data_IF_966167099542
#
_entry.id   IF_966167099542
#
_cell.length_a   1.000
_cell.length_b   1.000
_cell.length_c   1.000
_cell.angle_alpha   90.00
_cell.angle_beta   90.00
_cell.angle_gamma   90.00
#
_symmetry.space_group_name_H-M   'P 1'
#
loop_
_entity.id
_entity.type
_entity.pdbx_description
1 polymer ?
#
# COMPACT_ATOMS: atom_id res chain seq x y z
N UNK A 1 15.07 42.32 -2.90
CA UNK A 1 15.78 41.13 -3.80
C UNK A 1 17.25 40.77 -3.53
N UNK A 2 17.31 39.58 -2.79
CA UNK A 2 18.91 39.23 -2.57
C UNK A 2 18.45 37.73 -3.33
N UNK A 3 19.52 37.57 -4.47
CA UNK A 3 19.40 36.86 -5.42
C UNK A 3 20.99 35.74 -4.78
N UNK A 4 20.85 34.74 -3.83
CA UNK A 4 21.80 34.13 -3.69
C UNK A 4 22.50 33.15 -4.67
N UNK A 5 23.39 33.99 -5.58
CA UNK A 5 23.95 33.39 -6.65
C UNK A 5 24.56 31.88 -5.59
N UNK A 6 24.25 30.57 -6.45
CA UNK A 6 24.90 29.40 -5.72
C UNK A 6 26.21 29.11 -6.67
N UNK A 7 27.06 29.07 -5.84
CA UNK A 7 28.75 29.33 -6.25
C UNK A 7 28.78 28.15 -6.50
N UNK A 8 28.90 27.64 -7.87
CA UNK A 8 29.47 26.27 -8.59
C UNK A 8 30.81 25.90 -8.39
N UNK A 9 31.53 26.79 -8.34
CA UNK A 9 32.80 26.85 -7.85
C UNK A 9 33.29 25.92 -6.91
N UNK A 10 31.99 25.96 -5.53
CA UNK A 10 32.25 25.36 -4.15
C UNK A 10 31.65 24.31 -4.04
N UNK A 11 30.78 23.88 -5.37
CA UNK A 11 29.97 22.71 -5.25
C UNK A 11 31.76 21.85 -6.00
N UNK A 12 32.19 22.27 -6.92
CA UNK A 12 33.22 21.20 -7.99
C UNK A 12 34.39 20.99 -6.93
N UNK A 13 34.66 21.63 -5.97
CA UNK A 13 35.28 21.74 -4.74
C UNK A 13 35.40 20.33 -3.40
N UNK A 14 33.98 19.93 -3.61
CA UNK A 14 33.37 18.61 -3.23
C UNK A 14 34.23 17.68 -3.98
N UNK A 15 33.92 17.57 -5.11
CA UNK A 15 34.48 16.66 -6.11
C UNK A 15 35.64 16.04 -5.76
N UNK A 16 36.69 17.02 -5.70
CA UNK A 16 38.10 16.63 -5.30
C UNK A 16 39.06 15.94 -4.09
N UNK A 17 37.70 16.09 -3.03
CA UNK A 17 38.39 15.99 -1.93
C UNK A 17 39.04 14.40 -2.19
N UNK A 18 39.84 14.15 -2.75
CA UNK A 18 40.59 12.58 -2.53
C UNK A 18 40.84 12.28 -1.18
N UNK A 19 39.82 11.48 -0.58
CA UNK A 19 39.88 10.43 0.10
C UNK A 19 40.95 9.13 -0.46
N UNK A 20 42.46 9.47 0.05
CA UNK A 20 43.35 8.21 -0.12
C UNK A 20 42.11 7.70 1.29
N UNK A 21 41.38 6.53 0.53
CA UNK A 21 41.46 5.16 1.70
C UNK A 21 42.53 4.44 1.85
N UNK A 22 42.90 4.45 2.88
CA UNK A 22 43.90 3.28 3.09
C UNK A 22 43.41 1.99 3.32
N UNK A 23 43.67 1.41 2.03
CA UNK A 23 43.42 -0.09 2.11
C UNK A 23 43.70 -0.99 3.12
N UNK A 24 44.52 -0.59 3.98
CA UNK A 24 44.95 -1.10 5.25
C UNK A 24 43.60 -1.35 6.33
N UNK A 25 43.20 -0.65 6.21
CA UNK A 25 41.62 -0.22 7.05
C UNK A 25 40.55 -1.27 6.84
N UNK A 26 40.49 -1.49 5.72
CA UNK A 26 39.87 -2.03 5.11
C UNK A 26 39.50 -3.92 5.36
N UNK A 27 41.66 -4.22 5.79
CA UNK A 27 42.07 -5.59 5.83
C UNK A 27 41.45 -5.95 7.55
N UNK A 28 41.18 -5.19 8.30
CA UNK A 28 40.73 -5.61 9.76
C UNK A 28 39.21 -6.12 10.12
N UNK A 29 38.18 -6.05 8.40
CA UNK A 29 37.37 -6.47 8.21
C UNK A 29 36.86 -7.91 7.60
N UNK A 30 37.67 -7.90 7.45
CA UNK A 30 37.93 -9.61 7.07
C UNK A 30 37.69 -10.65 7.14
N UNK A 31 37.22 -10.89 7.77
CA UNK A 31 36.63 -12.27 8.57
C UNK A 31 35.76 -12.87 8.54
N UNK A 32 34.66 -11.26 8.85
CA UNK A 32 33.36 -11.97 8.52
C UNK A 32 32.59 -11.35 7.24
N UNK A 33 32.21 -11.80 6.31
CA UNK A 33 31.56 -11.64 5.03
C UNK A 33 30.10 -10.58 4.96
N UNK A 34 30.25 -9.30 5.94
CA UNK A 34 29.65 -8.44 5.82
C UNK A 34 29.28 -8.21 5.05
N UNK A 35 27.93 -8.38 3.70
CA UNK A 35 28.11 -7.44 2.50
C UNK A 35 27.13 -6.73 3.11
N UNK A 36 28.06 -5.65 2.72
CA UNK A 36 27.11 -3.83 2.99
C UNK A 36 26.37 -3.96 1.29
N UNK A 37 25.30 -4.39 1.76
CA UNK A 37 24.44 -3.69 0.77
C UNK A 37 23.09 -3.09 0.90
N UNK A 38 23.29 -1.98 0.86
CA UNK A 38 22.15 -1.02 1.01
C UNK A 38 21.38 -1.56 2.33
N UNK A 39 21.58 -0.93 3.57
CA UNK A 39 20.59 -0.52 5.15
C UNK A 39 20.61 -2.03 5.49
N UNK A 40 21.20 -3.26 5.39
CA UNK A 40 21.17 -4.40 6.23
C UNK A 40 21.71 -4.03 7.81
N UNK A 41 21.32 -3.88 9.12
CA UNK A 41 22.05 -3.28 9.90
C UNK A 41 22.66 -5.42 10.38
N UNK A 42 23.98 -5.04 10.39
CA UNK A 42 24.63 -6.52 10.24
C UNK A 42 25.05 -6.15 12.36
N UNK A 43 24.53 -7.23 13.08
CA UNK A 43 25.25 -7.96 13.85
C UNK A 43 25.41 -9.22 13.98
N UNK A 44 26.21 -9.64 13.74
CA UNK A 44 25.92 -11.28 13.97
C UNK A 44 26.48 -11.34 15.63
N UNK A 45 26.33 -11.46 16.28
CA UNK A 45 26.65 -11.97 17.55
C UNK A 45 26.40 -13.45 17.96
N UNK A 46 27.36 -14.29 17.81
CA UNK A 46 27.17 -15.91 18.46
C UNK A 46 26.80 -16.17 19.90
N UNK A 47 25.70 -15.21 20.27
CA UNK A 47 25.14 -15.35 21.61
C UNK A 47 24.12 -15.88 21.23
N UNK A 48 23.97 -16.76 22.57
CA UNK A 48 22.64 -17.42 21.90
C UNK A 48 20.96 -16.94 22.43
N UNK A 49 21.27 -15.75 23.21
CA UNK A 49 20.62 -14.23 23.63
C UNK A 49 20.92 -13.03 22.67
N UNK A 50 21.21 -13.23 21.59
CA UNK A 50 20.90 -12.05 20.52
C UNK A 50 19.91 -11.96 20.18
N UNK A 51 18.97 -10.74 19.93
CA UNK A 51 18.65 -10.05 19.11
C UNK A 51 18.73 -10.87 17.69
N UNK A 52 17.84 -11.31 17.14
CA UNK A 52 18.67 -11.65 15.28
C UNK A 52 18.95 -10.63 14.72
N UNK A 53 19.93 -10.99 14.11
CA UNK A 53 21.07 -10.11 13.43
C UNK A 53 20.61 -9.25 12.04
N UNK A 54 18.91 -9.70 11.70
CA UNK A 54 18.36 -9.01 10.18
C UNK A 54 17.36 -7.91 10.95
N UNK A 55 17.81 -7.00 10.34
CA UNK A 55 17.06 -5.68 10.20
C UNK A 55 17.47 -5.26 8.89
N UNK A 56 16.71 -5.38 7.89
CA UNK A 56 16.78 -4.86 6.68
C UNK A 56 15.78 -3.06 6.75
N UNK A 57 15.95 -1.99 5.71
CA UNK A 57 15.18 -1.05 5.59
C UNK A 57 15.34 -0.91 3.86
N UNK A 58 13.58 -0.66 3.90
CA UNK A 58 13.23 -0.42 2.40
C UNK A 58 12.55 0.73 2.66
N UNK A 59 13.32 1.85 1.62
CA UNK A 59 12.54 2.81 1.04
C UNK A 59 11.93 2.94 -0.12
N UNK A 60 10.78 3.60 -0.29
CA UNK A 60 9.74 4.12 -1.33
C UNK A 60 9.47 5.45 -1.60
N UNK A 61 9.25 6.16 -2.88
CA UNK A 61 9.11 7.37 -2.89
C UNK A 61 7.96 7.47 -4.04
N UNK A 62 6.46 8.00 -4.36
CA UNK A 62 5.76 8.20 -4.85
C UNK A 62 6.25 9.74 -4.91
N UNK A 63 5.58 10.55 -6.25
CA UNK A 63 5.36 11.71 -6.53
C UNK A 63 4.14 12.34 -7.58
N UNK A 64 3.53 13.13 -7.74
CA UNK A 64 2.19 13.44 -8.44
C UNK A 64 2.54 14.81 -8.81
N UNK A 65 2.64 15.25 -10.22
CA UNK A 65 2.50 16.26 -10.56
C UNK A 65 1.18 16.34 -11.78
N UNK A 66 0.02 16.96 -11.73
CA UNK A 66 -1.44 17.34 -11.78
C UNK A 66 -2.01 18.57 -11.69
N UNK A 67 -3.51 18.59 -12.13
CA UNK A 67 -4.22 19.37 -12.18
C UNK A 67 -5.26 18.56 -11.89
N UNK A 68 -6.32 19.15 -10.91
CA UNK A 68 -7.50 18.91 -10.52
C UNK A 68 -8.26 19.75 -10.88
N UNK A 69 -9.44 19.40 -12.07
CA UNK A 69 -10.35 20.87 -12.46
C UNK A 69 -12.11 20.30 -11.46
N UNK A 70 -12.32 20.68 -11.23
CA UNK A 70 -13.96 20.55 -10.63
C UNK A 70 -15.15 21.68 -10.53
N UNK A 71 -16.00 21.33 -11.03
CA UNK A 71 -17.20 22.26 -10.72
C UNK A 71 -17.67 23.05 -8.75
N UNK A 72 -16.77 22.01 -8.33
CA UNK A 72 -16.60 22.71 -6.47
C UNK A 72 -15.96 23.49 -6.06
N UNK A 73 -14.13 23.37 -6.99
CA UNK A 73 -13.29 23.76 -6.84
C UNK A 73 -12.82 25.08 -7.27
N UNK A 74 -12.38 26.26 -7.18
CA UNK A 74 -12.31 27.19 -7.94
C UNK A 74 -10.96 27.51 -8.58
N UNK A 75 -10.26 26.79 -7.81
CA UNK A 75 -8.63 27.04 -7.64
C UNK A 75 -7.96 25.69 -9.07
N UNK A 76 -8.22 26.13 -10.22
CA UNK A 76 -7.27 25.10 -11.01
C UNK A 76 -5.63 25.20 -11.28
N UNK A 77 -4.90 24.33 -10.00
CA UNK A 77 -3.80 24.91 -9.95
C UNK A 77 -3.14 23.19 -10.33
N UNK A 78 -2.04 23.69 -10.78
CA UNK A 78 -0.84 22.22 -10.87
C UNK A 78 -0.34 22.27 -9.63
N UNK A 79 -0.82 21.08 -8.92
CA UNK A 79 0.13 20.71 -7.58
C UNK A 79 1.57 19.74 -7.80
N UNK A 80 2.42 19.41 -7.10
CA UNK A 80 3.71 18.70 -7.46
C UNK A 80 3.59 17.75 -5.48
N UNK A 81 2.89 16.80 -5.41
CA UNK A 81 2.15 16.31 -4.55
C UNK A 81 3.74 15.26 -4.07
N UNK A 82 3.88 14.42 -3.14
CA UNK A 82 4.81 13.31 -2.83
C UNK A 82 4.80 12.95 -1.75
N UNK A 83 5.16 11.36 -1.49
CA UNK A 83 5.05 10.97 -0.06
C UNK A 83 6.17 9.95 -0.05
N UNK A 84 6.79 9.28 0.91
CA UNK A 84 8.14 8.69 0.89
C UNK A 84 7.23 7.86 2.54
N UNK A 85 7.88 6.51 1.71
CA UNK A 85 8.20 5.71 2.81
C UNK A 85 9.22 4.83 3.56
N UNK A 86 9.95 4.71 4.88
CA UNK A 86 10.53 3.53 5.11
C UNK A 86 9.84 2.48 6.18
N UNK A 87 10.44 1.17 5.44
CA UNK A 87 10.22 -0.14 6.08
C UNK A 87 10.88 -0.58 7.23
N UNK A 88 11.40 -0.63 8.46
CA UNK A 88 12.46 -1.45 8.55
C UNK A 88 11.35 -3.18 8.94
N UNK A 89 12.13 -4.13 8.83
CA UNK A 89 11.75 -5.63 8.81
C UNK A 89 13.55 -6.21 9.36
N UNK A 90 12.46 -6.86 10.81
CA UNK A 90 13.34 -7.68 11.74
C UNK A 90 12.65 -8.66 11.51
N UNK A 91 13.40 -10.05 12.07
CA UNK A 91 13.20 -11.50 12.74
C UNK A 91 13.85 -11.92 13.34
N UNK A 92 13.41 -12.58 14.35
CA UNK A 92 13.75 -13.07 15.23
C UNK A 92 13.88 -14.75 15.68
N UNK A 93 13.29 -15.53 14.75
CA UNK A 93 13.20 -16.90 14.46
C UNK A 93 13.84 -17.06 13.11
N UNK A 94 13.83 -15.87 11.96
CA UNK A 94 13.60 -16.30 10.75
C UNK A 94 12.64 -17.05 10.21
N UNK A 95 11.85 -17.23 10.71
CA UNK A 95 10.63 -17.68 10.29
C UNK A 95 9.12 -16.44 9.99
N UNK A 96 9.59 -15.38 11.22
CA UNK A 96 8.61 -14.32 11.51
C UNK A 96 9.54 -12.70 10.98
N UNK A 97 8.38 -11.93 11.04
CA UNK A 97 8.85 -10.98 10.86
C UNK A 97 7.72 -9.53 11.59
N UNK A 98 9.24 -8.63 11.64
CA UNK A 98 8.39 -7.56 12.85
C UNK A 98 8.63 -6.41 11.86
N UNK A 99 7.56 -5.91 11.46
CA UNK A 99 7.57 -4.60 10.28
C UNK A 99 7.54 -3.43 11.23
N UNK A 100 8.35 -2.08 11.09
CA UNK A 100 7.63 -0.92 11.16
C UNK A 100 7.67 0.03 10.00
N UNK A 101 6.62 0.81 9.93
CA UNK A 101 6.42 1.31 8.57
C UNK A 101 6.77 3.00 9.39
N UNK A 102 7.16 3.86 8.42
CA UNK A 102 7.30 5.24 8.53
C UNK A 102 6.78 6.13 7.16
N UNK A 103 5.61 6.62 7.66
CA UNK A 103 5.54 7.76 5.96
C UNK A 103 6.01 9.28 6.19
N UNK A 104 5.74 10.06 4.99
CA UNK A 104 5.80 11.19 5.02
C UNK A 104 5.09 11.79 3.75
N UNK A 105 3.97 12.72 3.67
CA UNK A 105 3.77 13.68 2.56
C UNK A 105 3.22 14.82 3.49
N UNK A 106 3.41 15.69 1.39
CA UNK A 106 2.78 16.68 1.69
C UNK A 106 1.54 17.35 1.26
N UNK A 107 0.73 16.17 0.63
CA UNK A 107 -0.75 16.04 0.50
C UNK A 107 -1.75 16.66 0.84
N UNK A 108 -1.72 17.38 2.30
CA UNK A 108 -2.32 17.20 3.18
C UNK A 108 -3.27 18.97 2.79
N UNK A 109 -4.85 18.93 2.71
CA UNK A 109 -5.53 19.85 1.74
C UNK A 109 -5.42 19.79 0.22
N UNK A 110 -4.51 18.94 -0.19
CA UNK A 110 -4.29 18.62 -1.82
C UNK A 110 -5.62 17.96 -2.47
N UNK A 111 -6.47 18.18 -3.48
CA UNK A 111 -6.99 17.47 -4.44
C UNK A 111 -6.86 16.25 -4.53
N UNK A 112 -5.33 16.29 -4.84
CA UNK A 112 -4.45 14.80 -5.04
C UNK A 112 -4.59 13.72 -3.78
N UNK A 113 -4.73 14.06 -2.74
CA UNK A 113 -4.55 13.37 -1.43
C UNK A 113 -5.66 12.34 -1.67
N UNK A 114 -7.14 12.96 -2.06
CA UNK A 114 -8.09 11.34 -1.27
C UNK A 114 -8.37 11.23 -2.86
N UNK A 115 -7.97 11.18 -4.30
CA UNK A 115 -7.45 10.93 -5.44
C UNK A 115 -6.58 9.86 -5.65
N UNK A 116 -5.68 10.10 -4.76
CA UNK A 116 -4.45 9.23 -5.48
C UNK A 116 -3.86 8.91 -3.59
N UNK A 117 -5.04 8.75 -2.77
CA UNK A 117 -4.20 7.86 -1.37
C UNK A 117 -2.93 8.46 -1.14
N UNK A 118 -2.94 9.87 -1.36
CA UNK A 118 -1.95 10.65 -1.20
C UNK A 118 -1.76 10.64 0.78
N UNK A 119 -0.37 10.66 1.42
CA UNK A 119 -0.29 10.91 2.96
C UNK A 119 -0.07 12.71 2.85
N UNK A 120 -0.90 12.73 3.77
CA UNK A 120 -1.36 13.87 4.89
C UNK A 120 -0.45 13.84 5.59
N UNK A 121 0.77 13.70 5.92
CA UNK A 121 1.39 13.97 7.24
C UNK A 121 1.90 15.09 7.50
N UNK A 122 1.66 16.35 6.75
CA UNK A 122 2.13 17.92 6.31
C UNK A 122 3.67 17.82 6.59
N UNK A 123 4.31 16.73 5.98
CA UNK A 123 5.95 16.80 6.12
C UNK A 123 6.72 16.48 7.43
N UNK A 124 5.79 15.25 8.51
CA UNK A 124 5.67 15.68 9.55
C UNK A 124 6.53 13.51 9.42
N UNK A 125 7.53 12.98 9.94
CA UNK A 125 7.58 11.92 10.33
C UNK A 125 6.72 11.17 11.28
N UNK A 126 5.94 10.35 10.50
CA UNK A 126 4.69 9.76 11.54
C UNK A 126 4.84 8.02 11.36
N UNK A 127 4.70 7.55 12.60
CA UNK A 127 4.65 5.78 12.28
C UNK A 127 3.22 5.32 12.00
N UNK A 128 3.54 4.61 10.84
CA UNK A 128 2.58 4.61 10.31
C UNK A 128 1.77 3.36 10.69
N UNK A 129 2.24 2.08 10.80
CA UNK A 129 2.03 1.00 11.23
C UNK A 129 3.59 0.25 11.67
N UNK A 130 2.67 -0.77 13.16
CA UNK A 130 3.39 -1.72 13.61
C UNK A 130 2.86 -2.99 13.73
N UNK A 131 4.03 -4.01 13.05
CA UNK A 131 3.16 -5.22 13.43
C UNK A 131 3.95 -6.40 13.13
N UNK A 132 3.48 -7.40 13.91
CA UNK A 132 4.57 -8.77 14.36
C UNK A 132 3.59 -10.03 13.23
N UNK A 133 4.38 -10.65 12.37
CA UNK A 133 3.76 -11.63 11.19
C UNK A 133 4.59 -13.20 11.98
N UNK A 134 3.98 -13.88 12.04
CA UNK A 134 4.55 -15.47 12.41
C UNK A 134 3.88 -16.32 11.69
N UNK A 135 4.34 -17.36 11.47
CA UNK A 135 3.83 -19.18 11.57
C UNK A 135 2.83 -19.46 12.66
N UNK A 136 1.85 -20.37 12.78
CA UNK A 136 1.52 -20.84 13.80
C UNK A 136 0.87 -22.45 12.91
N UNK A 137 1.47 -23.24 12.82
CA UNK A 137 1.28 -24.46 12.15
C UNK A 137 1.51 -23.76 10.62
N UNK A 138 0.13 -24.56 9.66
CA UNK A 138 0.32 -24.51 8.25
C UNK A 138 -0.20 -22.63 8.40
N UNK A 139 -1.00 -21.89 9.01
CA UNK A 139 -1.35 -20.51 9.41
C UNK A 139 0.16 -19.78 9.48
N UNK A 140 -0.53 -18.13 8.39
CA UNK A 140 0.41 -17.62 9.10
C UNK A 140 -0.62 -16.71 9.93
N UNK A 141 -0.09 -16.15 11.12
CA UNK A 141 -0.80 -14.70 11.60
C UNK A 141 0.02 -13.13 11.69
N UNK A 142 -0.67 -12.25 12.26
CA UNK A 142 -0.04 -11.02 12.20
C UNK A 142 -1.16 -10.21 13.15
N UNK A 143 -0.15 -10.07 13.90
CA UNK A 143 -0.52 -8.80 14.98
C UNK A 143 -0.21 -7.21 14.73
N UNK A 144 -0.96 -6.41 15.05
CA UNK A 144 -0.55 -4.90 14.95
C UNK A 144 -1.18 -3.95 15.43
N UNK A 145 -0.84 -2.47 14.93
CA UNK A 145 -1.40 -1.30 15.24
C UNK A 145 -1.37 -0.68 14.32
N UNK A 146 -1.97 0.34 14.14
CA UNK A 146 -2.42 0.90 12.36
C UNK A 146 -1.74 0.06 11.20
N UNK A 147 -3.03 -1.28 11.34
CA UNK A 147 -2.71 -2.30 10.31
C UNK A 147 -4.43 -2.79 10.05
N UNK A 148 -4.44 -2.66 9.17
CA UNK A 148 -5.75 -4.00 8.56
C UNK A 148 -6.07 -5.10 8.83
N UNK A 149 -7.41 -5.48 8.77
CA UNK A 149 -7.66 -6.42 8.46
C UNK A 149 -7.62 -7.61 7.50
N UNK A 150 -7.48 -6.87 6.48
CA UNK A 150 -6.90 -7.48 5.10
C UNK A 150 -5.61 -7.75 4.70
N UNK A 151 -4.86 -6.83 5.67
CA UNK A 151 -3.19 -7.32 5.65
C UNK A 151 -2.69 -8.85 5.22
N UNK A 152 -3.33 -9.75 5.24
CA UNK A 152 -3.49 -10.97 4.89
C UNK A 152 -4.03 -11.97 3.87
N UNK A 153 -5.11 -10.71 3.24
CA UNK A 153 -5.63 -11.05 2.28
C UNK A 153 -4.97 -11.31 0.97
N UNK A 154 -5.41 -12.16 0.07
CA UNK A 154 -4.81 -12.63 -1.51
C UNK A 154 -5.17 -11.66 -2.06
N UNK A 155 -6.72 -11.34 -2.10
CA UNK A 155 -7.44 -10.90 -3.37
C UNK A 155 -7.67 -11.74 -4.47
N UNK A 156 -7.89 -11.01 -5.46
CA UNK A 156 -7.87 -11.43 -6.66
C UNK A 156 -8.27 -10.54 -7.79
N UNK A 157 -7.77 -9.27 -7.45
CA UNK A 157 -7.99 -8.08 -8.64
C UNK A 157 -6.20 -7.54 -8.93
N UNK A 158 -6.06 -7.84 -10.50
CA UNK A 158 -5.21 -7.82 -11.18
C UNK A 158 -5.20 -6.70 -11.86
N UNK A 159 -5.44 -5.82 -11.69
CA UNK A 159 -5.68 -4.39 -12.14
C UNK A 159 -4.63 -3.66 -11.20
N UNK A 160 -3.42 -3.19 -12.03
CA UNK A 160 -3.56 -1.82 -11.98
C UNK A 160 -3.88 -0.47 -11.82
N UNK A 161 -4.65 0.26 -10.62
CA UNK A 161 -5.32 1.78 -10.37
C UNK A 161 -4.33 2.57 -10.47
N UNK A 162 -5.04 3.96 -11.44
CA UNK A 162 -3.84 5.17 -11.27
C UNK A 162 -4.96 6.12 -10.34
N UNK A 163 -6.39 5.80 -10.38
CA UNK A 163 -6.77 6.56 -9.04
C UNK A 163 -7.16 5.25 -7.94
N UNK A 164 -6.93 5.59 -6.75
CA UNK A 164 -6.98 4.76 -5.57
C UNK A 164 -8.19 4.23 -5.45
N UNK A 165 -9.06 4.60 -5.92
CA UNK A 165 -10.72 4.25 -5.18
C UNK A 165 -10.71 2.84 -6.71
N UNK A 166 -9.99 2.93 -7.47
CA UNK A 166 -10.03 1.50 -8.22
C UNK A 166 -9.09 0.74 -8.21
N UNK A 167 -8.80 1.07 -6.76
CA UNK A 167 -7.93 -0.46 -6.76
C UNK A 167 -8.73 -1.14 -5.81
N UNK A 168 -8.22 -2.72 -5.47
CA UNK A 168 -9.16 -3.75 -5.24
C UNK A 168 -9.98 -4.13 -6.33
N UNK A 169 -9.82 -3.45 -7.28
CA UNK A 169 -11.37 -3.71 -7.94
C UNK A 169 -12.77 -2.95 -7.51
N UNK A 170 -11.91 -1.95 -7.04
CA UNK A 170 -13.53 -1.18 -6.43
C UNK A 170 -14.09 -1.95 -5.27
N UNK A 171 -13.34 -2.91 -4.53
CA UNK A 171 -13.80 -3.44 -3.62
C UNK A 171 -13.13 -3.23 -2.50
N UNK A 172 -12.55 -1.90 -2.35
CA UNK A 172 -11.78 -1.86 -0.81
C UNK A 172 -12.56 -1.59 0.53
N UNK A 173 -13.70 -1.01 -0.12
CA UNK A 173 -14.35 -1.34 1.68
C UNK A 173 -14.68 -3.05 2.11
N UNK A 174 -14.88 -3.54 1.61
CA UNK A 174 -15.06 -5.30 2.04
C UNK A 174 -13.60 -5.83 1.83
N UNK A 175 -12.57 -5.35 1.84
CA UNK A 175 -11.06 -5.79 1.80
C UNK A 175 -10.15 -4.86 2.85
N UNK A 176 -10.44 -3.52 3.06
CA UNK A 176 -9.94 -2.29 3.73
C UNK A 176 -10.43 -1.35 4.97
N UNK A 177 -11.52 -2.50 5.26
CA UNK A 177 -12.15 -1.80 6.73
C UNK A 177 -11.27 -2.21 8.03
N UNK A 178 -11.23 -0.88 8.60
CA UNK A 178 -10.77 -0.31 10.14
C UNK A 178 -9.63 -0.40 10.00
N UNK A 179 -9.13 -0.03 8.61
CA UNK A 179 -7.19 0.21 8.78
C UNK A 179 -6.51 0.82 9.48
N UNK A 180 -6.85 1.61 10.54
CA UNK A 180 -6.07 2.20 11.49
C UNK A 180 -5.93 2.31 13.00
N UNK A 181 -5.97 0.63 13.59
CA UNK A 181 -6.36 0.34 14.89
C UNK A 181 -5.67 -1.10 15.02
N UNK A 182 -5.18 -1.38 16.18
CA UNK A 182 -4.94 -2.62 16.75
C UNK A 182 -6.09 -3.87 16.24
N UNK A 183 -5.17 -5.01 15.01
CA UNK A 183 -5.34 -5.39 14.24
C UNK A 183 -4.76 -6.85 15.02
N UNK A 184 -5.82 -8.24 14.75
CA UNK A 184 -5.36 -9.24 14.50
C UNK A 184 -5.94 -10.06 13.55
N UNK A 185 -5.07 -10.51 12.66
CA UNK A 185 -5.39 -11.41 11.47
C UNK A 185 -4.80 -12.43 10.90
N UNK A 186 -5.25 -13.79 10.30
CA UNK A 186 -4.63 -14.87 10.53
C UNK A 186 -5.23 -15.38 8.63
N UNK A 187 -4.31 -16.06 7.75
CA UNK A 187 -4.36 -16.56 6.33
C UNK A 187 -4.17 -18.06 6.68
N UNK A 188 -4.47 -18.56 5.56
CA UNK A 188 -4.20 -20.00 5.33
C UNK A 188 -4.22 -20.49 3.77
N UNK A 189 -3.02 -20.79 3.37
CA UNK A 189 -2.77 -21.11 1.96
C UNK A 189 -3.21 -22.69 1.39
N UNK A 190 -3.83 -22.85 1.02
CA UNK A 190 -4.21 -24.26 0.76
C UNK A 190 -3.72 -24.68 -0.47
N UNK A 191 -3.53 -26.03 -0.54
CA UNK A 191 -3.02 -26.65 -2.23
C UNK A 191 -3.98 -26.39 -2.98
N UNK A 192 -3.62 -25.84 -4.39
CA UNK A 192 -4.30 -25.66 -5.33
C UNK A 192 -4.63 -24.46 -5.39
N UNK A 193 -4.06 -23.28 -4.89
CA UNK A 193 -4.18 -21.76 -5.31
C UNK A 193 -5.36 -21.56 -4.16
N UNK A 194 -6.14 -22.42 -3.62
CA UNK A 194 -6.90 -21.69 -2.55
C UNK A 194 -6.37 -21.10 -1.69
N UNK A 195 -6.93 -19.72 -1.00
CA UNK A 195 -6.50 -19.36 0.37
C UNK A 195 -7.95 -18.89 1.32
N UNK A 196 -8.00 -18.82 2.26
CA UNK A 196 -9.03 -17.89 3.44
C UNK A 196 -8.05 -17.28 4.53
N UNK A 197 -8.52 -16.25 4.65
CA UNK A 197 -7.96 -15.58 5.47
C UNK A 197 -9.36 -14.54 6.30
N UNK A 198 -8.95 -13.74 7.90
CA UNK A 198 -9.93 -13.12 8.46
C UNK A 198 -9.12 -12.36 9.66
N UNK A 199 -9.61 -11.35 9.86
CA UNK A 199 -9.20 -10.56 11.39
C UNK A 199 -10.40 -10.04 11.94
N UNK A 200 -9.87 -9.82 12.91
CA UNK A 200 -10.54 -8.16 13.71
C UNK A 200 -9.65 -6.80 14.18
N UNK A 201 -9.97 -5.83 14.23
CA UNK A 201 -9.44 -4.76 14.30
C UNK A 201 -10.78 -3.61 15.18
N UNK A 202 -9.82 -2.84 15.85
CA UNK A 202 -10.28 -1.95 16.35
C UNK A 202 -9.59 -0.48 16.76
N UNK A 203 -10.29 0.14 16.28
CA UNK A 203 -9.63 1.65 16.43
C UNK A 203 -8.81 2.13 17.41
N UNK A 204 -9.15 1.58 18.74
CA UNK A 204 -8.45 1.93 19.61
C UNK A 204 -8.24 0.67 20.12
N UNK A 205 -7.18 0.53 21.09
CA UNK A 205 -6.42 -0.24 22.12
C UNK A 205 -7.86 -1.34 22.77
N UNK A 206 -8.87 -1.11 22.78
CA UNK A 206 -9.92 -1.74 23.07
C UNK A 206 -10.62 -2.99 22.03
N UNK A 207 -9.86 -4.45 21.78
CA UNK A 207 -10.70 -4.98 21.29
C UNK A 207 -12.29 -5.57 21.47
N UNK A 208 -13.39 -5.47 21.49
CA UNK A 208 -14.58 -5.99 22.08
C UNK A 208 -14.80 -4.54 22.78
N UNK A 209 -14.81 -3.16 22.85
CA UNK A 209 -15.13 -2.02 23.68
C UNK A 209 -16.45 -1.87 23.18
N UNK A 210 -17.22 -0.92 24.10
CA UNK A 210 -18.41 -0.91 24.06
C UNK A 210 -18.95 0.38 23.46
N UNK A 211 -17.66 1.08 22.85
CA UNK A 211 -17.14 2.58 22.71
C UNK A 211 -16.84 2.96 21.55
N UNK A 212 -17.12 2.12 20.48
CA UNK A 212 -15.64 1.76 19.11
C UNK A 212 -16.35 0.64 18.05
N UNK A 213 -16.20 1.19 16.72
CA UNK A 213 -16.92 0.25 16.04
C UNK A 213 -15.76 -0.91 15.61
N UNK A 214 -16.28 -2.13 16.28
CA UNK A 214 -15.22 -3.01 16.02
C UNK A 214 -15.18 -3.82 14.31
N UNK A 215 -14.03 -3.83 13.78
CA UNK A 215 -14.42 -4.92 13.04
C UNK A 215 -13.96 -5.62 12.80
N UNK A 216 -14.46 -6.88 11.83
CA UNK A 216 -14.38 -8.35 11.82
C UNK A 216 -14.56 -8.50 10.24
N UNK A 217 -13.61 -8.85 9.43
CA UNK A 217 -13.28 -9.67 7.83
C UNK A 217 -13.00 -11.01 7.95
N UNK A 218 -13.47 -11.21 6.76
CA UNK A 218 -13.07 -12.40 6.18
C UNK A 218 -13.11 -12.64 4.83
N UNK A 219 -11.82 -13.23 3.96
CA UNK A 219 -11.68 -13.36 2.81
C UNK A 219 -11.73 -15.10 2.39
N UNK A 220 -12.42 -15.04 1.10
CA UNK A 220 -11.72 -16.21 0.75
C UNK A 220 -11.35 -15.97 -1.20
N UNK A 221 -10.03 -16.83 -1.28
CA UNK A 221 -9.93 -16.51 -2.80
C UNK A 221 -9.22 -17.55 -3.33
N UNK A 222 -9.31 -17.78 -4.99
CA UNK A 222 -8.83 -18.48 -5.75
C UNK A 222 -7.85 -18.08 -6.54
N UNK A 223 -6.62 -18.40 -6.78
CA UNK A 223 -5.59 -17.36 -7.27
C UNK A 223 -4.94 -18.89 -8.52
N UNK A 224 -5.24 -18.40 -9.64
CA UNK A 224 -4.35 -19.61 -10.27
C UNK A 224 -3.95 -18.71 -11.34
N UNK A 225 -3.36 -19.18 -12.54
CA UNK A 225 -2.13 -18.25 -13.83
C UNK A 225 -2.73 -17.87 -14.60
N UNK A 226 -4.23 -18.25 -15.03
CA UNK A 226 -4.99 -17.70 -15.72
C UNK A 226 -5.76 -16.77 -15.25
N UNK A 227 -6.95 -17.18 -14.63
CA UNK A 227 -7.64 -16.19 -13.18
C UNK A 227 -7.61 -16.39 -12.20
N UNK A 228 -8.14 -15.63 -11.13
CA UNK A 228 -8.27 -15.51 -9.86
C UNK A 228 -9.76 -14.97 -9.80
N UNK A 229 -10.28 -15.46 -8.50
CA UNK A 229 -11.71 -14.94 -7.94
C UNK A 229 -11.30 -14.82 -6.30
N UNK A 230 -11.93 -13.67 -5.85
CA UNK A 230 -12.13 -13.33 -3.93
C UNK A 230 -13.48 -13.08 -3.86
N UNK A 231 -13.80 -13.47 -2.56
CA UNK A 231 -14.87 -13.17 -1.81
C UNK A 231 -14.06 -12.48 -0.76
N UNK A 232 -14.56 -11.35 -0.37
CA UNK A 232 -14.71 -10.94 0.90
C UNK A 232 -15.91 -10.32 1.31
N UNK A 233 -16.05 -10.26 2.89
CA UNK A 233 -17.12 -9.75 4.27
C UNK A 233 -16.38 -9.34 4.89
N UNK A 234 -16.53 -8.03 5.40
CA UNK A 234 -16.57 -7.29 6.78
C UNK A 234 -17.56 -6.58 7.19
N UNK A 235 -17.80 -6.44 8.53
CA UNK A 235 -18.60 -6.05 9.44
C UNK A 235 -17.85 -4.81 9.91
N UNK A 236 -18.77 -3.59 9.90
CA UNK A 236 -18.72 -2.52 11.11
C UNK A 236 -19.63 -2.64 12.09
N UNK A 237 -19.62 -1.91 12.78
CA UNK A 237 -20.95 -1.89 13.93
C UNK A 237 -22.60 -1.30 12.92
N UNK A 238 -21.62 -0.49 12.48
CA UNK A 238 -22.86 0.61 11.82
C UNK A 238 -23.20 -0.23 9.75
N UNK A 239 -22.20 -0.98 9.91
CA UNK A 239 -22.28 -0.94 8.07
C UNK A 239 -21.53 -2.39 8.01
N UNK A 240 -22.10 -3.22 7.01
CA UNK A 240 -21.67 -4.48 6.20
C UNK A 240 -21.19 -4.48 4.89
N UNK A 241 -20.12 -4.99 4.43
CA UNK A 241 -19.83 -4.97 2.98
C UNK A 241 -19.51 -6.81 2.83
N UNK A 242 -19.99 -6.57 1.94
CA UNK A 242 -20.23 -7.66 0.90
C UNK A 242 -19.12 -7.55 -0.71
N UNK A 243 -17.70 -7.83 -0.46
CA UNK A 243 -17.23 -7.47 -2.08
C UNK A 243 -17.00 -9.03 -3.03
N UNK A 244 -16.98 -9.30 -4.36
CA UNK A 244 -16.67 -10.03 -5.11
C UNK A 244 -15.76 -9.38 -6.38
N UNK A 245 -14.43 -9.75 -6.76
CA UNK A 245 -13.53 -9.28 -7.42
C UNK A 245 -12.61 -10.42 -8.45
N UNK A 246 -12.43 -10.48 -9.49
CA UNK A 246 -11.55 -10.92 -10.18
C UNK A 246 -10.74 -10.53 -11.25
N UNK A 247 -9.83 -11.80 -12.01
CA UNK A 247 -8.95 -11.31 -13.29
C UNK A 247 -9.62 -12.62 -14.14
N UNK A 248 -9.31 -12.40 -15.23
CA UNK A 248 -8.88 -13.28 -16.64
C UNK A 248 -8.07 -12.53 -17.13
N UNK A 249 -6.99 -13.25 -17.61
CA UNK A 249 -5.92 -12.86 -18.12
C UNK A 249 -5.74 -13.92 -20.00
N UNK A 250 -6.51 -13.23 -20.25
CA UNK A 250 -6.63 -13.59 -22.07
C UNK A 250 -4.98 -13.24 -22.88
N UNK A 251 -4.63 -14.10 -23.65
CA UNK A 251 -3.30 -14.05 -24.63
C UNK A 251 -3.30 -12.45 -24.88
N UNK A 252 -3.63 -11.39 -24.99
CA UNK A 252 -3.63 -10.44 -25.71
C UNK A 252 -4.12 -9.48 -24.43
N UNK A 253 -4.81 -9.63 -23.30
CA UNK A 253 -4.87 -8.48 -22.79
C UNK A 253 -5.58 -9.00 -20.86
N UNK A 254 -5.19 -8.58 -19.91
CA UNK A 254 -5.88 -9.10 -18.71
C UNK A 254 -6.86 -8.16 -17.90
N UNK A 255 -8.72 -8.38 -18.15
CA UNK A 255 -9.51 -7.80 -17.70
C UNK A 255 -9.87 -8.38 -15.92
N UNK A 256 -10.01 -7.51 -15.53
CA UNK A 256 -10.38 -7.61 -13.97
C UNK A 256 -11.79 -6.57 -13.76
N UNK A 257 -12.66 -7.09 -12.71
CA UNK A 257 -13.47 -7.19 -12.63
C UNK A 257 -13.86 -6.77 -10.99
N UNK A 258 -14.53 -5.99 -10.42
CA UNK A 258 -15.10 -5.98 -9.10
C UNK A 258 -16.84 -5.75 -8.71
N UNK A 259 -17.17 -5.81 -8.17
CA UNK A 259 -18.69 -5.78 -7.29
C UNK A 259 -18.47 -5.48 -5.62
N UNK A 260 -19.80 -4.27 -5.36
CA UNK A 260 -19.19 -4.33 -3.58
C UNK A 260 -21.09 -3.61 -3.32
N UNK A 261 -21.13 -4.24 -2.58
CA UNK A 261 -22.66 -4.01 -2.05
C UNK A 261 -22.07 -3.73 -0.60
N UNK A 262 -22.70 -2.57 0.10
CA UNK A 262 -22.76 -2.26 1.33
C UNK A 262 -24.38 -2.12 2.14
N UNK A 263 -24.64 -2.47 3.20
CA UNK A 263 -25.98 -2.69 3.84
C UNK A 263 -25.31 -1.49 5.05
N UNK A 264 -25.89 -0.29 5.02
CA UNK A 264 -26.27 0.91 5.79
C UNK A 264 -26.90 0.89 6.89
N UNK A 265 -27.10 0.46 8.35
CA UNK A 265 -27.78 0.68 9.72
C UNK A 265 -28.32 2.41 9.26
N UNK A 266 -29.73 2.36 9.25
CA UNK A 266 -30.55 3.47 9.32
C UNK A 266 -30.33 4.68 8.18
N UNK A 267 -29.53 4.02 7.75
CA UNK A 267 -29.83 4.52 6.08
C UNK A 267 -29.79 3.66 4.45
N UNK A 268 -29.34 4.37 3.49
CA UNK A 268 -29.69 3.72 2.15
C UNK A 268 -28.68 2.72 1.94
N UNK A 269 -28.80 1.64 1.54
CA UNK A 269 -28.04 0.81 1.04
C UNK A 269 -27.12 1.30 -0.22
N UNK A 270 -25.60 0.97 -0.44
CA UNK A 270 -24.93 1.60 -1.55
C UNK A 270 -24.26 0.17 -2.29
N UNK A 271 -23.49 0.70 -3.19
CA UNK A 271 -22.87 -0.40 -4.47
C UNK A 271 -21.61 0.17 -4.82
N UNK A 272 -20.97 -0.71 -5.58
CA UNK A 272 -19.60 -0.66 -6.36
C UNK A 272 -19.99 -1.22 -7.25
N UNK A 273 -19.28 -0.75 -8.46
CA UNK A 273 -18.83 -1.81 -9.89
C UNK A 273 -17.54 -1.13 -10.67
N UNK A 274 -16.62 -2.28 -10.75
CA UNK A 274 -15.58 -2.14 -11.43
C UNK A 274 -15.12 -2.90 -12.17
N UNK A 275 -14.69 -2.68 -13.58
CA UNK A 275 -14.39 -3.22 -14.75
C UNK A 275 -13.02 -2.77 -15.37
N UNK A 276 -11.62 -3.28 -15.43
CA UNK A 276 -10.58 -2.67 -15.90
C UNK A 276 -10.09 -3.13 -17.01
N UNK A 277 -9.12 -2.78 -17.78
CA UNK A 277 -8.59 -3.68 -18.55
C UNK A 277 -6.91 -3.01 -18.43
N UNK A 278 -6.03 -4.08 -18.39
CA UNK A 278 -4.75 -3.96 -18.23
C UNK A 278 -3.88 -4.60 -19.63
N UNK A 279 -2.93 -3.97 -20.41
CA UNK A 279 -2.21 -5.04 -21.28
C UNK A 279 -0.60 -4.26 -21.87
N UNK A 280 -0.25 -4.92 -21.50
CA UNK A 280 1.91 -4.91 -21.85
C UNK A 280 1.45 -3.87 -23.55
N UNK A 281 2.18 -3.31 -23.53
CA UNK A 281 2.66 -2.03 -24.72
C UNK A 281 3.90 -1.73 -24.38
N UNK A 282 4.67 -2.30 -25.56
CA UNK A 282 5.84 -2.04 -25.81
C UNK A 282 6.97 -2.10 -24.20
N UNK A 283 7.58 -1.12 -23.77
CA UNK A 283 8.35 -1.50 -22.59
C UNK A 283 7.71 -1.32 -21.24
N UNK A 284 5.97 -0.86 -21.76
CA UNK A 284 5.09 -1.08 -20.19
C UNK A 284 3.61 -1.23 -20.02
N UNK A 285 3.00 -0.95 -19.68
CA UNK A 285 1.74 -1.72 -19.31
C UNK A 285 0.60 -0.14 -19.35
N UNK A 286 -0.24 -0.45 -20.43
CA UNK A 286 -1.82 0.13 -20.47
C UNK A 286 -2.73 -0.13 -20.00
N UNK A 287 -3.30 0.72 -19.28
CA UNK A 287 -4.50 0.46 -18.34
C UNK A 287 -5.81 1.47 -18.38
N UNK A 288 -7.19 0.79 -18.57
CA UNK A 288 -8.02 1.48 -18.64
C UNK A 288 -9.47 1.10 -17.84
N UNK A 289 -9.82 1.97 -16.95
CA UNK A 289 -10.59 1.33 -15.68
C UNK A 289 -12.09 2.24 -15.88
N UNK A 290 -12.78 1.55 -15.79
CA UNK A 290 -14.48 2.39 -15.16
C UNK A 290 -14.60 1.78 -14.15
N UNK A 291 -15.14 2.75 -13.15
CA UNK A 291 -16.04 2.60 -11.81
C UNK A 291 -17.32 3.18 -11.77
N UNK A 292 -18.51 2.64 -11.42
CA UNK A 292 -19.49 3.32 -10.79
C UNK A 292 -19.90 2.97 -9.65
N UNK A 293 -20.38 4.08 -8.44
CA UNK A 293 -20.63 3.60 -6.92
C UNK A 293 -21.52 4.87 -6.99
N UNK A 294 -22.38 4.29 -6.09
CA UNK A 294 -23.63 5.37 -5.31
C UNK A 294 -22.94 5.50 -4.01
N UNK A 295 -21.60 4.88 -3.66
CA UNK A 295 -21.08 5.70 -2.40
C UNK A 295 -19.68 6.95 -2.70
N UNK A 296 -19.90 7.99 -1.77
CA UNK A 296 -19.12 8.84 -1.81
C UNK A 296 -17.83 8.46 -1.63
N UNK A 297 -16.63 8.54 -3.04
CA UNK A 297 -15.79 7.43 -2.66
C UNK A 297 -14.84 9.18 -2.39
N UNK A 298 -14.58 10.00 -2.93
CA UNK A 298 -14.19 11.08 -2.90
C UNK A 298 -14.55 12.16 -1.57
N UNK A 299 -15.74 11.56 -0.30
CA UNK A 299 -16.09 12.95 0.32
C UNK A 299 -16.78 14.33 -0.17
N UNK A 300 -17.51 14.49 -1.32
CA UNK A 300 -17.61 15.51 -1.67
C UNK A 300 -19.42 16.33 -0.99
N UNK A 301 -19.74 14.94 -0.97
CA UNK A 301 -21.46 15.08 -0.18
C UNK A 301 -22.29 14.92 -1.55
N UNK A 302 -22.07 14.11 -2.37
CA UNK A 302 -23.27 14.01 -3.52
C UNK A 302 -23.51 12.57 -3.01
N UNK A 303 -25.42 12.69 -3.12
CA UNK A 303 -26.17 12.01 -2.82
C UNK A 303 -26.44 10.74 -4.25
N UNK A 304 -25.41 11.25 -5.32
CA UNK A 304 -26.00 10.95 -6.73
C UNK A 304 -25.20 9.70 -7.44
N UNK A 305 -25.29 8.93 -7.96
CA UNK A 305 -24.28 7.84 -8.37
C UNK A 305 -23.11 8.68 -9.31
N UNK A 306 -21.93 8.07 -8.80
CA UNK A 306 -20.58 8.88 -9.35
C UNK A 306 -19.94 7.56 -10.21
N UNK A 307 -19.80 7.95 -11.26
CA UNK A 307 -18.82 7.47 -12.79
C UNK A 307 -17.72 7.90 -12.59
N UNK A 308 -16.91 6.93 -12.41
CA UNK A 308 -15.42 7.24 -12.48
C UNK A 308 -14.48 6.85 -14.13
N UNK A 309 -13.57 7.25 -14.57
CA UNK A 309 -12.92 7.03 -15.40
C UNK A 309 -11.22 6.57 -15.72
N UNK A 310 -10.58 6.32 -15.66
CA UNK A 310 -8.93 6.33 -15.82
C UNK A 310 -8.88 5.64 -16.98
N UNK A 311 -7.48 6.26 -17.72
CA UNK A 311 -6.87 5.72 -18.71
C UNK A 311 -5.28 6.39 -18.60
N UNK A 312 -4.15 4.95 -17.78
CA UNK A 312 -2.80 5.34 -17.76
C UNK A 312 -1.61 4.67 -18.73
N UNK A 313 -0.37 4.55 -18.19
CA UNK A 313 0.50 3.99 -19.24
C UNK A 313 1.32 4.11 -18.14
N UNK A 314 1.97 2.67 -17.21
CA UNK A 314 2.95 2.70 -16.44
C UNK A 314 3.95 2.46 -17.40
N UNK A 315 5.09 3.27 -17.46
CA UNK A 315 6.44 3.41 -18.27
C UNK A 315 7.37 2.69 -17.08
N UNK A 316 8.32 2.01 -17.47
CA UNK A 316 9.58 1.45 -16.39
C UNK A 316 10.79 2.00 -16.92
N UNK A 317 11.08 3.14 -16.36
CA UNK A 317 12.49 3.90 -16.70
C UNK A 317 13.44 3.00 -16.51
N UNK A 318 13.75 2.49 -15.29
CA UNK A 318 14.84 1.76 -14.46
C UNK A 318 13.78 0.70 -13.57
N UNK A 319 14.84 -0.14 -13.14
CA UNK A 319 14.48 -1.13 -12.19
C UNK A 319 13.98 -0.42 -10.53
N UNK A 320 14.31 0.58 -10.77
CA UNK A 320 13.70 1.41 -9.51
C UNK A 320 12.67 2.78 -9.72
N UNK A 321 12.02 2.96 -10.77
CA UNK A 321 11.68 3.98 -11.58
C UNK A 321 10.55 3.86 -12.43
N UNK A 322 9.43 3.79 -11.76
CA UNK A 322 8.23 3.81 -13.26
C UNK A 322 7.43 5.52 -13.45
N UNK A 323 7.36 6.07 -14.02
CA UNK A 323 6.71 7.16 -14.58
C UNK A 323 5.17 6.36 -15.36
N UNK A 324 3.88 7.09 -14.66
CA UNK A 324 2.85 7.02 -15.04
C UNK A 324 2.38 7.85 -15.36
N UNK A 325 1.32 8.57 -16.64
CA UNK A 325 1.03 9.48 -16.90
C UNK A 325 -0.42 8.93 -17.43
N UNK A 326 -1.28 9.87 -16.55
CA UNK A 326 -2.82 9.26 -16.62
C UNK A 326 -3.32 10.39 -16.75
#
# INVERSE_FOLDING_TARGET
AISSEVDFQAISKYSQVDYEVDSNSFNHLSTNNTLLSGGEGLVETDSPDSFSSTTSASFSAEGILGGVSSDLDTSEAVSLDYQYGIGLTSSFTGEDSFDVTIDVGNASGSPSSAIFGMDQTNDVMTVDGIAYTFPVGGATMKVGDSTDISSLYTGACAYSAFIDYMGDCGTGSSVGVGGAGVTATASYAFDGGFSLAGGVSSPDVEITGENFDDVYGIEAAYTGDAYGVSVAFSDIETSTFVGVNGFYAFDFATISAGYESQDVDDADDASAFFVGLSKEVGPGSANIGYASTDQDPLGLGVDDQTYVYEASYAYPVNDALTLTPG
#
